data_IF_118885068843
#
_entry.id   IF_118885068843
#
_cell.length_a   1.000
_cell.length_b   1.000
_cell.length_c   1.000
_cell.angle_alpha   90.00
_cell.angle_beta   90.00
_cell.angle_gamma   90.00
#
_symmetry.space_group_name_H-M   'P 1'
#
loop_
_entity.id
_entity.type
_entity.pdbx_description
1 polymer ?
#
# COMPACT_ATOMS: atom_id res chain seq x y z
N UNK A 1 3.92 -24.72 -2.37
CA UNK A 1 4.04 -23.97 -1.72
C UNK A 1 4.82 -22.88 -2.72
N UNK A 2 3.86 -21.65 -2.30
CA UNK A 2 3.96 -20.72 -4.03
C UNK A 2 5.28 -19.84 -3.84
N UNK A 3 5.97 -19.71 -4.97
CA UNK A 3 7.30 -18.72 -4.59
C UNK A 3 6.91 -17.07 -4.27
N UNK A 4 5.50 -16.79 -4.29
CA UNK A 4 4.78 -15.60 -3.93
C UNK A 4 4.71 -15.44 -2.86
N UNK A 5 4.66 -16.18 -1.65
CA UNK A 5 4.07 -16.25 -0.40
C UNK A 5 5.33 -16.39 0.48
N UNK A 6 6.55 -16.68 -0.44
CA UNK A 6 7.74 -16.29 -0.06
C UNK A 6 8.43 -15.32 -0.14
N UNK A 7 8.31 -14.45 -1.15
CA UNK A 7 8.59 -13.39 -1.61
C UNK A 7 7.82 -12.30 -0.94
N UNK A 8 7.00 -11.86 -0.17
CA UNK A 8 5.39 -11.64 0.51
C UNK A 8 6.34 -11.52 2.02
N UNK A 9 6.40 -13.24 2.25
CA UNK A 9 7.25 -13.15 3.94
C UNK A 9 8.25 -12.27 3.89
N UNK A 10 9.43 -12.44 2.74
CA UNK A 10 10.60 -11.36 3.05
C UNK A 10 10.56 -9.99 2.89
N UNK A 11 9.56 -9.34 1.98
CA UNK A 11 9.19 -8.09 2.00
C UNK A 11 8.26 -7.31 3.25
N UNK A 12 7.88 -8.44 3.94
CA UNK A 12 6.98 -7.80 5.92
C UNK A 12 8.21 -7.96 6.38
N UNK A 13 9.09 -9.14 6.22
CA UNK A 13 10.41 -8.87 7.32
C UNK A 13 11.52 -7.63 7.00
N UNK A 14 11.55 -7.42 5.65
CA UNK A 14 12.35 -6.39 5.35
C UNK A 14 11.72 -4.88 6.15
N UNK A 15 10.48 -4.73 5.98
CA UNK A 15 9.67 -3.93 6.37
C UNK A 15 9.92 -3.55 7.58
N UNK A 16 9.57 -4.26 8.35
CA UNK A 16 10.02 -4.46 9.73
C UNK A 16 11.03 -4.72 10.52
N UNK A 17 12.26 -4.40 9.50
CA UNK A 17 13.23 -3.89 9.14
C UNK A 17 13.99 -2.36 9.49
N UNK A 18 12.97 -1.64 8.55
CA UNK A 18 12.73 -0.88 7.76
C UNK A 18 12.22 0.75 8.75
N UNK A 19 11.36 -0.21 9.62
CA UNK A 19 10.70 0.82 10.88
C UNK A 19 11.45 1.20 12.06
N UNK A 20 12.88 0.37 11.64
CA UNK A 20 14.31 1.48 12.63
C UNK A 20 14.38 2.79 11.51
N UNK A 21 14.04 3.82 10.73
CA UNK A 21 14.60 5.15 10.07
C UNK A 21 13.61 5.43 9.89
N UNK A 22 12.50 5.69 10.01
CA UNK A 22 10.94 6.48 10.31
C UNK A 22 10.64 6.74 11.69
N UNK A 23 11.81 6.71 12.68
CA UNK A 23 10.67 6.60 14.22
C UNK A 23 11.36 8.17 14.45
N UNK A 24 11.32 8.98 13.79
CA UNK A 24 11.05 10.43 14.07
C UNK A 24 9.60 11.48 13.95
N UNK A 25 9.06 10.58 12.64
CA UNK A 25 8.38 11.59 12.13
C UNK A 25 6.99 11.05 13.05
N UNK A 26 6.22 11.80 13.40
CA UNK A 26 4.90 11.45 13.98
C UNK A 26 4.04 11.13 13.22
N UNK A 27 3.21 10.04 13.79
CA UNK A 27 1.90 9.40 12.64
C UNK A 27 1.32 9.91 12.24
N UNK A 28 0.78 10.94 12.39
CA UNK A 28 -0.41 11.65 12.09
C UNK A 28 0.02 12.29 11.04
N UNK A 29 1.60 12.68 10.62
CA UNK A 29 2.43 13.33 9.60
C UNK A 29 2.38 12.46 8.88
N UNK A 30 3.18 11.08 8.71
CA UNK A 30 3.50 10.42 8.07
C UNK A 30 1.80 9.75 7.07
N UNK A 31 1.06 9.68 8.02
CA UNK A 31 -0.07 9.22 7.65
C UNK A 31 -1.19 10.15 6.72
N UNK A 32 -0.60 11.72 6.98
CA UNK A 32 -1.34 12.38 6.11
C UNK A 32 0.01 12.78 4.52
N UNK A 33 0.85 12.37 4.51
CA UNK A 33 1.68 12.39 3.51
C UNK A 33 1.34 10.94 2.50
N UNK A 34 1.29 9.66 3.57
CA UNK A 34 1.03 8.56 2.50
C UNK A 34 -0.48 8.93 1.83
N UNK A 35 -1.37 9.73 2.77
CA UNK A 35 -2.97 10.21 1.95
C UNK A 35 -2.94 10.77 0.69
N UNK A 36 -1.72 12.09 0.77
CA UNK A 36 -1.91 13.04 -0.45
C UNK A 36 -1.07 12.42 -1.04
N UNK A 37 0.09 11.72 -1.10
CA UNK A 37 1.10 10.94 -2.09
C UNK A 37 -0.13 9.82 -2.75
N UNK A 38 -1.18 9.18 -2.26
CA UNK A 38 -1.95 8.03 -2.75
C UNK A 38 -2.47 8.66 -3.82
N UNK A 39 -3.48 10.58 -3.41
CA UNK A 39 -4.32 10.78 -4.27
C UNK A 39 -3.74 11.61 -5.23
N UNK A 40 -2.44 12.12 -5.30
CA UNK A 40 -1.45 12.20 -6.52
C UNK A 40 -1.14 11.01 -7.35
N UNK A 41 -1.30 10.27 -7.24
CA UNK A 41 -0.63 8.58 -8.19
C UNK A 41 -2.13 7.70 -8.46
N UNK A 42 -3.39 8.78 -7.74
CA UNK A 42 -4.82 7.99 -8.27
C UNK A 42 -5.23 9.02 -9.25
N UNK A 43 -4.42 10.67 -9.12
CA UNK A 43 -4.99 11.39 -10.41
C UNK A 43 -3.92 11.07 -11.16
N UNK A 44 -2.65 10.84 -11.01
CA UNK A 44 -1.78 10.50 -12.43
C UNK A 44 -2.23 9.15 -13.42
N UNK A 45 -2.83 8.16 -12.34
CA UNK A 45 -3.31 7.11 -13.29
C UNK A 45 -4.41 7.16 -14.36
N UNK A 46 -5.50 8.25 -13.97
CA UNK A 46 -6.55 8.43 -14.50
C UNK A 46 -5.65 9.17 -15.76
N UNK A 47 -5.00 10.39 -16.05
CA UNK A 47 -4.19 10.52 -16.68
C UNK A 47 -3.54 9.68 -17.95
N UNK A 48 -3.28 9.06 -17.45
CA UNK A 48 -2.17 8.21 -18.33
C UNK A 48 -2.95 7.11 -18.82
N UNK A 49 -4.32 7.03 -18.21
CA UNK A 49 -5.47 6.00 -18.86
C UNK A 49 -5.97 6.57 -19.74
N UNK A 50 -6.14 8.07 -20.30
CA UNK A 50 -6.71 8.81 -21.33
C UNK A 50 -5.42 8.32 -22.53
N UNK A 51 -4.13 8.78 -22.12
CA UNK A 51 -3.28 8.26 -23.58
C UNK A 51 -2.95 7.11 -23.61
N UNK A 52 -3.91 6.05 -22.97
CA UNK A 52 -3.28 4.55 -23.21
C UNK A 52 -1.53 4.18 -22.98
N UNK A 53 -1.03 4.60 -21.87
CA UNK A 53 0.52 4.70 -21.93
C UNK A 53 0.47 3.54 -20.31
N UNK A 54 0.08 2.48 -21.16
CA UNK A 54 0.44 1.17 -20.17
C UNK A 54 1.67 1.03 -19.22
N UNK A 55 2.90 1.23 -19.68
CA UNK A 55 3.99 1.42 -19.12
C UNK A 55 4.33 2.13 -17.64
N UNK A 56 3.30 3.44 -17.77
CA UNK A 56 3.34 4.44 -17.07
C UNK A 56 2.53 3.89 -16.01
N UNK A 57 1.55 3.33 -16.22
CA UNK A 57 0.04 2.97 -15.36
C UNK A 57 0.68 1.70 -14.62
N UNK A 58 1.26 0.96 -14.69
CA UNK A 58 2.09 -0.34 -14.21
C UNK A 58 3.00 0.64 -13.44
N UNK A 59 3.51 1.26 -13.25
CA UNK A 59 4.64 2.18 -12.90
C UNK A 59 4.10 2.65 -11.65
N UNK A 60 2.92 3.10 -11.82
CA UNK A 60 1.98 4.17 -10.92
C UNK A 60 1.46 3.17 -9.95
N UNK A 61 0.87 2.12 -10.55
CA UNK A 61 0.28 1.07 -9.73
C UNK A 61 1.20 0.20 -9.33
N UNK A 62 2.32 0.05 -8.96
CA UNK A 62 3.27 -0.10 -8.02
C UNK A 62 3.93 0.98 -6.97
N UNK A 63 3.42 1.83 -7.18
CA UNK A 63 3.96 2.99 -5.89
C UNK A 63 2.37 2.83 -4.89
N UNK A 64 1.49 2.90 -5.93
CA UNK A 64 0.07 3.09 -4.89
C UNK A 64 -0.37 1.80 -4.18
N UNK A 65 0.03 0.40 -4.39
CA UNK A 65 0.50 -1.06 -3.76
C UNK A 65 1.64 -0.45 -2.59
N UNK A 66 2.54 0.19 -2.95
CA UNK A 66 3.60 0.42 -2.18
C UNK A 66 2.66 1.01 -1.01
N UNK A 67 2.39 2.01 -1.20
CA UNK A 67 1.78 3.22 -0.06
C UNK A 67 0.61 2.86 0.23
N UNK A 68 -0.43 1.92 -0.17
CA UNK A 68 -1.22 1.06 0.40
C UNK A 68 -0.46 -0.01 1.59
N UNK A 69 0.31 -0.77 1.41
CA UNK A 69 1.15 -1.15 2.36
C UNK A 69 1.83 -0.16 3.47
N UNK A 70 2.18 0.65 3.13
CA UNK A 70 3.10 1.91 4.33
C UNK A 70 1.50 1.72 5.00
N UNK A 71 0.36 2.07 4.32
CA UNK A 71 -1.03 2.31 5.63
C UNK A 71 -1.29 1.28 6.39
N UNK A 72 -0.98 -0.15 6.20
CA UNK A 72 -0.90 -0.88 6.91
C UNK A 72 0.32 -0.97 8.23
N UNK A 73 1.17 -0.63 7.79
CA UNK A 73 2.13 -0.61 8.72
C UNK A 73 2.11 0.71 9.46
N UNK A 74 1.25 1.82 9.44
CA UNK A 74 1.12 3.14 10.51
C UNK A 74 -0.15 2.09 10.96
N UNK A 75 -1.12 1.76 10.21
CA UNK A 75 -2.02 1.11 11.30
C UNK A 75 -1.61 0.19 12.30
N UNK A 76 -0.42 -0.46 12.10
CA UNK A 76 0.38 -1.35 13.25
C UNK A 76 1.38 -0.37 13.97
N UNK A 77 1.68 0.59 13.58
CA UNK A 77 2.28 1.64 14.72
C UNK A 77 1.33 2.75 15.73
N UNK A 78 -0.10 3.00 14.65
CA UNK A 78 -1.10 3.22 15.79
C UNK A 78 -1.33 2.55 16.69
N UNK A 79 -1.52 0.96 16.33
CA UNK A 79 -1.84 0.05 17.71
C UNK A 79 -1.23 -0.28 18.79
N UNK A 80 0.45 0.25 17.99
CA UNK A 80 1.14 -0.49 19.03
C UNK A 80 1.39 1.12 20.24
N UNK A 81 1.66 1.93 19.44
CA UNK A 81 1.28 3.26 20.57
C UNK A 81 0.00 3.48 21.61
N UNK A 82 -0.64 2.84 20.82
CA UNK A 82 -2.14 3.10 21.27
C UNK A 82 -2.39 1.93 22.83
N UNK A 83 -2.13 0.90 22.29
CA UNK A 83 -2.62 -0.36 23.10
C UNK A 83 -0.99 -0.98 23.56
N UNK A 84 -0.23 -0.79 23.10
CA UNK A 84 0.97 -1.58 23.48
C UNK A 84 1.70 -2.91 22.78
N UNK A 85 0.76 -3.15 22.23
CA UNK A 85 0.99 -4.56 21.23
C UNK A 85 0.01 -4.20 19.60
N UNK A 86 0.71 -5.33 19.15
CA UNK A 86 -0.47 -5.53 17.64
C UNK A 86 -1.49 -6.35 18.12
N UNK A 87 -2.87 -6.43 17.87
CA UNK A 87 -3.84 -7.02 17.62
C UNK A 87 -3.97 -7.77 16.21
N UNK A 88 -3.17 -8.63 16.42
CA UNK A 88 -2.99 -9.72 15.08
C UNK A 88 -4.41 -9.89 13.87
N UNK A 89 -5.63 -9.82 14.90
CA UNK A 89 -6.73 -10.55 14.14
C UNK A 89 -7.22 -8.48 13.21
N UNK A 90 -6.88 -7.73 14.16
CA UNK A 90 -7.30 -6.07 13.30
C UNK A 90 -6.21 -6.47 12.33
N UNK A 91 -5.06 -6.64 12.70
CA UNK A 91 -3.84 -6.51 11.78
C UNK A 91 -4.04 -7.38 10.19
N UNK A 92 -4.53 -8.46 10.39
CA UNK A 92 -5.02 -9.83 9.50
C UNK A 92 -6.07 -9.32 8.52
N UNK A 93 -7.47 -8.51 8.93
CA UNK A 93 -8.31 -7.24 8.71
C UNK A 93 -7.69 -6.76 7.57
N UNK A 94 -6.88 -5.60 7.96
CA UNK A 94 -6.36 -4.72 6.89
C UNK A 94 -5.48 -5.31 5.74
N UNK A 95 -4.99 -6.24 6.12
CA UNK A 95 -4.24 -6.86 5.33
C UNK A 95 -5.16 -7.57 4.46
N UNK A 96 -5.91 -8.53 4.74
CA UNK A 96 -7.01 -8.61 3.50
C UNK A 96 -7.37 -7.96 2.68
N UNK A 97 -8.23 -6.37 3.59
CA UNK A 97 -8.61 -4.94 3.27
C UNK A 97 -7.32 -4.59 1.72
N UNK A 98 -6.04 -4.52 2.60
CA UNK A 98 -5.69 -4.66 1.38
C UNK A 98 -5.55 -5.22 -0.14
N UNK A 99 -5.21 -6.20 0.38
CA UNK A 99 -5.17 -7.28 -1.00
C UNK A 99 -6.77 -7.21 -1.75
N UNK A 100 -8.00 -6.79 -1.57
CA UNK A 100 -9.17 -6.30 -1.92
C UNK A 100 -9.12 -5.49 -2.99
N UNK A 101 -8.46 -4.02 -2.10
CA UNK A 101 -8.26 -2.97 -2.71
C UNK A 101 -7.27 -3.45 -4.02
N UNK A 102 -6.50 -3.71 -3.78
CA UNK A 102 -4.94 -3.80 -5.07
C UNK A 102 -5.90 -4.37 -6.05
N UNK A 103 -6.70 -5.86 -5.41
CA UNK A 103 -7.92 -6.69 -7.19
C UNK A 103 -8.29 -5.69 -7.44
N UNK A 104 -9.23 -4.71 -6.73
CA UNK A 104 -10.05 -3.67 -7.35
C UNK A 104 -9.57 -3.00 -8.03
N UNK A 105 -8.32 -1.81 -7.51
CA UNK A 105 -7.17 -1.19 -8.72
C UNK A 105 -7.14 -1.63 -10.24
N UNK A 106 -6.53 -3.24 -10.25
CA UNK A 106 -6.27 -3.55 -11.24
C UNK A 106 -7.50 -4.18 -12.04
N UNK A 107 -8.33 -4.60 -11.40
CA UNK A 107 -10.05 -4.97 -12.47
C UNK A 107 -10.42 -3.47 -13.24
N UNK A 108 -10.21 -2.48 -12.63
CA UNK A 108 -10.90 -1.38 -12.53
C UNK A 108 -9.73 -0.71 -13.77
N UNK A 109 -8.67 -0.69 -13.48
CA UNK A 109 -7.49 -0.09 -14.95
C UNK A 109 -7.28 -1.09 -16.01
N UNK A 110 -7.70 -2.55 -16.06
CA UNK A 110 -7.95 -3.52 -17.02
C UNK A 110 -8.72 -3.15 -17.56
N UNK A 111 -10.43 -2.78 -16.86
CA UNK A 111 -11.75 -2.36 -17.91
C UNK A 111 -11.39 -1.20 -18.24
N UNK A 112 -10.77 -0.10 -17.89
CA UNK A 112 -10.17 1.25 -18.41
C UNK A 112 -9.36 1.53 -19.75
N UNK A 113 -8.72 0.28 -19.58
CA UNK A 113 -7.69 0.32 -20.75
C UNK A 113 -8.28 -0.48 -22.25
N UNK A 114 -9.16 -1.61 -21.67
CA UNK A 114 -9.96 -2.57 -22.60
C UNK A 114 -11.44 -1.57 -22.99
N UNK A 115 -11.62 0.17 -22.53
CA UNK A 115 -12.01 1.18 -23.16
C UNK A 115 -11.64 1.68 -24.78
#
# INVERSE_FOLDING_TARGET
MNDFERQWAVALKKSQQQTKHNKNVPIDVWKKQVTEEMDYFKAEIKKYIRVKNESKIKEILKKLFKLRAEQIEIFNQEMLEKFGFTDENKLEKEIKKYYLDCKKILQATKSLLNR
#
